data_IF_575738055183
#
_entry.id   IF_575738055183
#
_cell.length_a   1.000
_cell.length_b   1.000
_cell.length_c   1.000
_cell.angle_alpha   90.00
_cell.angle_beta   90.00
_cell.angle_gamma   90.00
#
_symmetry.space_group_name_H-M   'P 1'
#
loop_
_entity.id
_entity.type
_entity.pdbx_description
1 polymer ?
#
# COMPACT_ATOMS: atom_id res chain seq x y z
N UNK A 1 1.03 -18.57 -35.56
CA UNK A 1 1.05 -18.47 -34.09
C UNK A 1 1.56 -17.53 -33.66
N UNK A 2 0.82 -16.36 -33.08
CA UNK A 2 0.70 -14.92 -32.06
C UNK A 2 1.24 -15.75 -30.81
N UNK A 3 2.49 -15.50 -30.94
CA UNK A 3 3.30 -15.63 -29.77
C UNK A 3 2.94 -14.95 -28.46
N UNK A 4 1.97 -15.44 -27.29
CA UNK A 4 1.15 -14.81 -26.62
C UNK A 4 1.98 -13.95 -25.88
N UNK A 5 2.51 -12.90 -25.87
CA UNK A 5 3.36 -11.71 -25.16
C UNK A 5 2.87 -11.69 -23.52
N UNK A 6 3.43 -12.18 -22.56
CA UNK A 6 3.15 -12.25 -20.86
C UNK A 6 3.09 -10.79 -20.83
N UNK A 7 1.63 -10.54 -20.87
CA UNK A 7 1.27 -8.88 -20.40
C UNK A 7 2.33 -8.83 -18.96
N UNK A 8 3.32 -7.95 -19.00
CA UNK A 8 4.71 -7.58 -17.84
C UNK A 8 3.04 -6.89 -16.67
N UNK A 9 3.98 -7.05 -15.40
CA UNK A 9 3.17 -6.75 -13.97
C UNK A 9 3.63 -5.39 -13.70
N UNK A 10 2.81 -4.59 -13.63
CA UNK A 10 2.19 -3.28 -13.09
C UNK A 10 2.16 -3.16 -11.55
N UNK A 11 3.72 -3.01 -10.78
CA UNK A 11 3.00 -2.53 -9.50
C UNK A 11 2.16 -0.89 -8.96
N UNK A 12 1.70 -1.52 -7.90
CA UNK A 12 0.53 -0.44 -7.75
C UNK A 12 1.54 0.38 -6.70
N UNK A 13 1.58 1.76 -7.46
CA UNK A 13 2.83 2.77 -6.69
C UNK A 13 1.93 2.87 -5.46
N UNK A 14 2.70 3.96 -4.70
CA UNK A 14 1.95 4.40 -3.00
C UNK A 14 1.57 6.05 -3.42
N UNK A 15 0.25 6.01 -3.10
CA UNK A 15 -0.74 7.41 -2.96
C UNK A 15 0.43 8.39 -2.68
N UNK A 16 0.49 9.46 -2.85
CA UNK A 16 0.91 10.76 -3.05
C UNK A 16 0.59 11.46 -1.41
N UNK A 17 1.44 11.85 -0.26
CA UNK A 17 1.24 12.30 0.98
C UNK A 17 0.42 14.10 0.29
N UNK A 18 1.36 14.86 -0.50
CA UNK A 18 0.84 15.74 -1.41
C UNK A 18 0.73 16.08 -3.17
N UNK A 19 -0.74 15.52 -3.29
CA UNK A 19 -0.62 15.70 -4.60
C UNK A 19 0.00 17.20 -4.91
N UNK A 20 0.59 17.08 -6.23
CA UNK A 20 0.81 17.98 -7.30
C UNK A 20 -0.79 18.57 -8.07
N UNK A 21 -1.53 19.53 -6.70
CA UNK A 21 -2.57 20.10 -7.01
C UNK A 21 -2.58 20.52 -8.19
N UNK A 22 -2.76 20.27 -9.67
CA UNK A 22 -2.64 20.67 -10.65
C UNK A 22 -4.18 21.34 -10.71
N UNK A 23 -4.96 22.21 -9.60
CA UNK A 23 -5.86 22.68 -9.41
C UNK A 23 -6.68 23.41 -10.22
N UNK A 24 -6.15 23.35 -11.06
CA UNK A 24 -6.74 24.13 -12.47
C UNK A 24 -7.19 23.28 -13.73
N UNK A 25 -7.60 22.25 -13.59
CA UNK A 25 -8.24 20.96 -13.95
C UNK A 25 -9.00 19.86 -13.96
N UNK A 26 -9.32 20.15 -12.25
CA UNK A 26 -9.86 19.16 -12.04
C UNK A 26 -11.12 19.78 -10.82
N UNK A 27 -12.30 19.98 -11.92
CA UNK A 27 -13.34 20.80 -11.65
C UNK A 27 -14.22 19.55 -10.57
N UNK A 28 -14.36 18.43 -10.35
CA UNK A 28 -15.11 18.43 -9.36
C UNK A 28 -14.48 17.10 -8.70
N UNK A 29 -14.73 16.67 -7.01
CA UNK A 29 -14.03 15.99 -6.25
C UNK A 29 -14.78 14.90 -5.57
N UNK A 30 -14.88 13.75 -5.43
CA UNK A 30 -15.36 12.87 -4.57
C UNK A 30 -14.64 12.16 -3.99
N UNK A 31 -14.99 11.39 -2.64
CA UNK A 31 -15.08 10.68 -1.81
C UNK A 31 -15.52 9.32 -1.86
N UNK A 32 -15.07 7.94 -1.27
CA UNK A 32 -15.57 6.63 -1.06
C UNK A 32 -14.66 6.16 -0.02
N UNK A 33 -15.21 5.20 0.45
CA UNK A 33 -14.80 4.69 1.69
C UNK A 33 -13.39 3.89 1.88
N UNK A 34 -12.42 4.17 2.30
CA UNK A 34 -11.45 3.40 2.66
C UNK A 34 -11.06 2.30 3.01
N UNK A 35 -11.41 1.35 2.31
CA UNK A 35 -10.81 -0.60 3.01
C UNK A 35 -9.79 -0.68 3.68
N UNK A 36 -9.75 -1.39 4.27
CA UNK A 36 -8.61 -1.69 5.45
C UNK A 36 -8.59 -3.32 5.10
N UNK A 37 -7.70 -3.65 4.21
CA UNK A 37 -7.69 -4.81 3.53
C UNK A 37 -5.95 -5.15 3.16
N UNK A 38 -5.50 -5.66 1.97
CA UNK A 38 -4.66 -6.18 1.42
C UNK A 38 -5.03 -5.56 0.01
N UNK A 39 -4.07 -4.83 -0.58
CA UNK A 39 -3.92 -3.91 -2.30
C UNK A 39 -3.63 -5.61 -2.85
N UNK A 40 -4.65 -6.12 -4.08
CA UNK A 40 -5.16 -6.92 -4.72
C UNK A 40 -5.21 -6.39 -6.12
N UNK A 41 -4.96 -6.89 -7.20
CA UNK A 41 -5.72 -6.72 -8.65
C UNK A 41 -5.72 -8.19 -9.64
N UNK A 42 -6.79 -8.09 -10.05
CA UNK A 42 -6.69 -9.18 -11.18
C UNK A 42 -6.70 -8.65 -12.58
N UNK A 43 -5.65 -8.87 -13.06
CA UNK A 43 -5.66 -8.27 -14.83
C UNK A 43 -5.58 -9.35 -15.91
N UNK A 44 -5.45 -9.11 -17.55
CA UNK A 44 -6.00 -9.92 -18.26
C UNK A 44 -6.19 -8.76 -19.48
N UNK A 45 -5.27 -9.59 -20.93
CA UNK A 45 -5.18 -9.40 -21.99
C UNK A 45 -6.31 -9.48 -23.12
N UNK A 46 -6.08 -11.12 -22.56
CA UNK A 46 -7.53 -11.74 -23.61
C UNK A 46 -8.63 -12.06 -23.31
N UNK A 47 -8.59 -11.99 -21.75
CA UNK A 47 -10.21 -12.09 -21.19
C UNK A 47 -10.38 -13.41 -21.01
N UNK A 48 -9.33 -14.37 -21.49
CA UNK A 48 -9.80 -15.46 -21.07
C UNK A 48 -8.64 -15.94 -19.71
N UNK A 49 -7.36 -15.33 -19.83
CA UNK A 49 -6.25 -15.53 -18.97
C UNK A 49 -6.49 -14.47 -17.73
N UNK A 50 -6.37 -14.97 -16.83
CA UNK A 50 -6.57 -13.94 -15.55
C UNK A 50 -5.72 -13.71 -14.62
N UNK A 51 -4.88 -13.17 -14.67
CA UNK A 51 -3.59 -13.22 -13.58
C UNK A 51 -3.95 -12.44 -12.18
N UNK A 52 -2.98 -12.61 -11.59
CA UNK A 52 -3.41 -12.13 -9.53
C UNK A 52 -2.06 -11.35 -9.74
N UNK A 53 -2.39 -10.31 -8.52
CA UNK A 53 -1.35 -9.40 -8.42
C UNK A 53 -1.42 -8.76 -6.66
N UNK A 54 -0.73 -8.68 -6.18
CA UNK A 54 -0.73 -8.32 -5.02
C UNK A 54 0.02 -6.33 -5.56
N UNK A 55 0.07 -5.76 -4.45
CA UNK A 55 0.38 -4.26 -4.65
C UNK A 55 2.04 -4.08 -5.30
N UNK A 56 2.90 -5.72 -5.22
CA UNK A 56 4.40 -5.04 -5.29
C UNK A 56 4.76 -6.33 -6.31
N UNK A 57 3.49 -7.24 -6.73
CA UNK A 57 4.34 -8.32 -6.99
C UNK A 57 3.02 -8.94 -7.94
N UNK A 58 3.15 -10.13 -8.81
CA UNK A 58 2.07 -11.21 -9.66
C UNK A 58 2.48 -12.29 -8.37
N UNK A 59 1.24 -12.65 -8.17
CA UNK A 59 1.08 -13.60 -7.40
C UNK A 59 0.47 -15.13 -8.33
N UNK A 60 1.01 -16.17 -7.76
CA UNK A 60 0.81 -17.53 -8.66
C UNK A 60 -0.27 -17.87 -7.70
N UNK A 61 -1.30 -18.58 -8.68
CA UNK A 61 -2.71 -18.77 -8.23
C UNK A 61 -2.54 -19.76 -7.45
N UNK A 62 -1.65 -20.47 -7.31
CA UNK A 62 -1.97 -22.05 -6.87
C UNK A 62 -1.56 -21.89 -5.42
N UNK A 63 -1.00 -20.55 -4.88
CA UNK A 63 -0.59 -20.43 -3.42
C UNK A 63 -1.90 -19.27 -2.65
N UNK A 64 -1.37 -19.00 -1.23
CA UNK A 64 -1.96 -18.86 -0.35
C UNK A 64 -1.18 -16.81 -0.67
N UNK A 65 -2.10 -15.97 -0.71
CA UNK A 65 -1.72 -14.78 0.15
C UNK A 65 -2.36 -14.20 0.78
N UNK A 66 -2.05 -13.67 2.57
CA UNK A 66 -2.26 -13.58 3.68
C UNK A 66 -3.66 -14.53 4.14
N UNK A 67 -3.31 -15.71 3.68
CA UNK A 67 -4.09 -16.96 4.13
C UNK A 67 -5.32 -17.20 3.37
N UNK A 68 -5.47 -16.17 2.31
CA UNK A 68 -6.71 -16.20 1.33
C UNK A 68 -5.92 -17.66 0.24
N UNK A 69 -6.93 -18.62 -0.15
CA UNK A 69 -6.78 -19.53 -0.98
C UNK A 69 -6.87 -18.58 -2.15
N UNK A 70 -6.05 -19.17 -3.14
CA UNK A 70 -5.93 -17.66 -4.50
C UNK A 70 -7.07 -18.98 -5.55
N UNK A 71 -6.90 -19.95 -5.59
CA UNK A 71 -7.00 -21.10 -6.73
C UNK A 71 -9.18 -20.47 -6.27
N UNK A 72 -9.31 -20.74 -5.65
CA UNK A 72 -10.91 -20.81 -4.83
C UNK A 72 -11.30 -19.11 -5.06
N UNK A 73 -10.17 -18.41 -4.37
CA UNK A 73 -10.56 -16.77 -4.49
C UNK A 73 -10.77 -16.56 -5.91
N UNK A 74 -9.51 -16.94 -7.33
CA UNK A 74 -10.03 -16.71 -8.58
C UNK A 74 -11.13 -16.95 -9.32
N UNK A 75 -11.48 -18.49 -8.80
CA UNK A 75 -12.55 -19.41 -9.25
C UNK A 75 -14.05 -17.94 -9.27
N UNK A 76 -14.28 -17.75 -7.77
CA UNK A 76 -15.34 -16.81 -8.01
C UNK A 76 -15.44 -15.69 -8.17
N UNK A 77 -14.24 -15.17 -8.86
CA UNK A 77 -14.05 -13.93 -9.81
C UNK A 77 -14.29 -13.48 -11.41
N UNK A 78 -13.80 -14.82 -11.43
CA UNK A 78 -13.26 -15.08 -12.72
C UNK A 78 -14.42 -14.74 -13.97
N UNK A 79 -15.47 -14.89 -13.28
CA UNK A 79 -16.51 -14.91 -14.54
C UNK A 79 -16.58 -13.11 -14.66
N UNK A 80 -16.71 -12.38 -13.34
CA UNK A 80 -16.87 -10.69 -13.35
C UNK A 80 -15.76 -10.19 -13.75
N UNK A 81 -14.14 -10.76 -14.03
CA UNK A 81 -13.82 -10.00 -14.69
C UNK A 81 -13.87 -10.27 -16.40
N UNK A 82 -13.84 -11.93 -16.86
CA UNK A 82 -14.64 -12.10 -18.51
C UNK A 82 -15.63 -10.64 -18.78
N UNK A 83 -16.59 -10.83 -18.07
CA UNK A 83 -18.01 -9.95 -17.92
C UNK A 83 -17.43 -8.31 -18.69
N UNK A 84 -16.48 -8.51 -17.78
CA UNK A 84 -16.10 -6.63 -17.40
C UNK A 84 -15.59 -6.49 -18.85
N UNK A 85 -14.36 -7.29 -19.28
CA UNK A 85 -13.42 -7.69 -20.61
C UNK A 85 -14.32 -7.17 -21.49
N UNK A 86 -15.07 -8.36 -21.54
CA UNK A 86 -16.42 -8.60 -22.52
C UNK A 86 -17.06 -6.95 -23.33
N UNK A 87 -17.38 -6.38 -21.94
CA UNK A 87 -18.19 -5.30 -22.20
C UNK A 87 -17.01 -4.29 -22.53
N UNK A 88 -15.43 -3.93 -22.46
CA UNK A 88 -14.82 -3.16 -21.88
C UNK A 88 -14.64 -3.54 -24.12
N UNK A 89 -14.21 -4.48 -24.65
CA UNK A 89 -13.95 -5.11 -25.63
C UNK A 89 -15.22 -4.83 -27.07
N UNK A 90 -16.79 -5.14 -26.59
CA UNK A 90 -17.40 -4.64 -27.75
C UNK A 90 -18.00 -3.53 -27.67
N UNK A 91 -17.70 -2.82 -26.25
CA UNK A 91 -18.88 -1.42 -26.10
C UNK A 91 -17.99 -0.40 -26.85
N UNK A 92 -18.83 0.19 -27.80
CA UNK A 92 -18.37 1.88 -28.21
C UNK A 92 -18.21 2.36 -27.16
N UNK A 93 -18.87 2.66 -25.98
CA UNK A 93 -18.27 3.63 -24.78
C UNK A 93 -17.19 3.73 -25.02
N UNK A 94 -16.64 2.25 -24.70
CA UNK A 94 -15.21 2.29 -24.27
C UNK A 94 -13.50 2.48 -25.32
N UNK A 95 -14.57 2.63 -26.06
CA UNK A 95 -13.34 3.49 -27.75
C UNK A 95 -12.34 4.12 -27.11
N UNK A 96 -12.75 5.23 -26.28
CA UNK A 96 -12.13 6.14 -26.15
C UNK A 96 -10.66 5.83 -25.06
N UNK A 97 -11.20 4.54 -24.68
CA UNK A 97 -10.12 3.66 -24.12
C UNK A 97 -8.98 3.28 -24.58
N UNK A 98 -9.35 2.30 -25.66
CA UNK A 98 -9.06 1.38 -26.21
C UNK A 98 -7.91 2.33 -27.63
N UNK A 99 -8.41 2.61 -28.03
CA UNK A 99 -7.76 3.44 -29.33
C UNK A 99 -7.21 4.80 -28.67
N UNK A 100 -6.17 4.96 -27.56
CA UNK A 100 -5.59 5.87 -27.12
C UNK A 100 -3.95 6.07 -28.43
N UNK A 101 -4.26 6.79 -29.01
CA UNK A 101 -2.94 7.41 -30.26
C UNK A 101 -2.26 8.52 -29.32
N UNK A 102 -2.86 9.16 -27.94
CA UNK A 102 -2.62 10.15 -27.31
C UNK A 102 -1.08 9.57 -26.92
N UNK A 103 0.28 9.42 -27.31
CA UNK A 103 1.42 9.20 -26.80
C UNK A 103 1.26 10.12 -25.34
N UNK A 104 1.43 9.49 -24.28
CA UNK A 104 1.19 10.03 -23.15
C UNK A 104 2.83 10.60 -22.83
N UNK A 105 3.16 11.93 -23.45
CA UNK A 105 4.44 12.37 -23.14
C UNK A 105 4.96 12.06 -21.62
N UNK A 106 5.83 10.97 -21.60
CA UNK A 106 6.23 10.21 -20.53
C UNK A 106 7.58 11.36 -20.13
N UNK A 107 6.97 12.62 -19.76
CA UNK A 107 8.01 14.10 -19.08
C UNK A 107 7.47 13.45 -17.67
N UNK A 108 8.78 12.44 -17.66
CA UNK A 108 9.48 11.68 -16.48
C UNK A 108 10.58 12.36 -15.75
N UNK A 109 10.67 13.48 -15.96
CA UNK A 109 11.95 14.94 -15.61
C UNK A 109 11.94 14.81 -13.99
N UNK A 110 10.95 14.81 -13.46
CA UNK A 110 10.58 14.89 -12.11
C UNK A 110 10.54 14.22 -10.90
N UNK A 111 10.51 12.81 -10.99
CA UNK A 111 10.69 11.84 -9.94
C UNK A 111 11.84 11.57 -9.74
N UNK A 112 13.29 11.99 -9.32
CA UNK A 112 14.54 12.05 -9.22
C UNK A 112 14.28 10.26 -8.40
N UNK A 113 13.79 9.87 -7.25
CA UNK A 113 13.57 9.04 -6.29
C UNK A 113 13.18 7.39 -7.34
N UNK A 114 12.66 7.78 -8.66
CA UNK A 114 12.25 6.37 -9.08
C UNK A 114 13.05 6.18 -10.41
N UNK A 115 14.14 6.96 -10.42
CA UNK A 115 15.19 6.64 -11.86
C UNK A 115 16.32 5.99 -10.94
N UNK A 116 16.54 5.65 -9.62
CA UNK A 116 17.63 5.31 -9.32
C UNK A 116 17.26 3.73 -8.89
N UNK A 117 15.87 3.33 -8.60
CA UNK A 117 16.02 1.93 -9.21
C UNK A 117 16.03 1.51 -10.39
N UNK A 118 15.29 2.15 -11.14
CA UNK A 118 15.38 1.93 -12.67
C UNK A 118 17.23 1.70 -13.43
N UNK A 119 17.36 2.41 -12.51
CA UNK A 119 18.97 2.44 -12.99
C UNK A 119 20.26 1.56 -12.63
N UNK A 120 19.57 1.09 -11.25
CA UNK A 120 20.20 -0.29 -10.95
C UNK A 120 19.84 -1.56 -11.20
N UNK A 121 18.96 -1.50 -11.93
CA UNK A 121 18.50 -2.49 -12.54
C UNK A 121 18.85 -3.22 -13.98
N UNK A 122 19.47 -1.91 -14.65
CA UNK A 122 19.79 -2.04 -16.24
C UNK A 122 21.12 -2.21 -15.49
N UNK A 123 21.61 -1.49 -14.71
CA UNK A 123 23.65 -1.74 -14.74
C UNK A 123 23.42 -3.59 -14.36
N UNK A 124 22.36 -3.82 -13.58
CA UNK A 124 22.51 -5.25 -13.58
C UNK A 124 22.07 -6.48 -14.55
N UNK A 125 21.40 -5.79 -15.36
CA UNK A 125 21.35 -6.60 -16.66
C UNK A 125 22.53 -6.57 -17.71
N UNK A 126 22.69 -5.30 -17.64
CA UNK A 126 24.34 -5.27 -18.82
C UNK A 126 25.74 -5.88 -18.06
N UNK A 127 25.80 -6.06 -16.66
CA UNK A 127 26.70 -7.15 -16.48
C UNK A 127 26.10 -8.76 -16.87
N UNK A 128 25.19 -8.89 -17.14
CA UNK A 128 24.68 -10.85 -17.41
C UNK A 128 24.60 -10.56 -18.91
N UNK A 129 24.70 -9.62 -19.86
CA UNK A 129 24.82 -9.46 -21.77
C UNK A 129 26.22 -9.62 -21.53
N UNK A 130 27.50 -9.29 -21.09
CA UNK A 130 28.99 -8.86 -21.32
C UNK A 130 29.31 -10.62 -21.27
N UNK A 131 29.15 -11.85 -21.24
CA UNK A 131 29.70 -12.64 -20.87
C UNK A 131 29.10 -13.97 -22.94
N UNK A 132 28.48 -13.47 -23.60
CA UNK A 132 28.12 -14.30 -24.82
C UNK A 132 28.52 -13.16 -25.80
N UNK A 133 29.28 -14.43 -26.72
CA UNK A 133 29.66 -13.38 -28.02
C UNK A 133 30.58 -12.63 -28.62
N UNK A 134 31.90 -13.27 -28.59
CA UNK A 134 32.69 -12.67 -30.33
C UNK A 134 32.77 -13.49 -31.20
N UNK A 135 32.08 -12.73 -31.84
CA UNK A 135 33.03 -13.16 -33.30
C UNK A 135 31.95 -12.16 -34.32
N UNK A 136 33.04 -11.60 -34.59
CA UNK A 136 33.31 -10.22 -36.20
C UNK A 136 32.27 -10.84 -37.45
N UNK A 137 31.78 -10.13 -37.68
CA UNK A 137 31.71 -10.00 -39.42
C UNK A 137 31.66 -8.99 -40.35
N UNK A 138 32.11 -8.26 -41.08
CA UNK A 138 31.87 -7.34 -41.79
C UNK A 138 31.30 -7.61 -42.87
N UNK A 139 30.21 -6.57 -43.28
CA UNK A 139 29.48 -7.07 -44.49
C UNK A 139 28.56 -5.63 -44.78
N UNK A 140 28.91 -4.62 -45.82
CA UNK A 140 28.87 -3.51 -46.02
C UNK A 140 27.43 -3.68 -47.36
N UNK A 141 26.14 -3.06 -48.03
CA UNK A 141 25.38 -2.76 -48.56
C UNK A 141 24.71 -1.66 -48.29
N UNK A 142 24.41 -0.73 -49.15
CA UNK A 142 23.70 0.29 -49.65
C UNK A 142 22.33 0.59 -49.67
N UNK A 143 21.44 1.20 -49.50
CA UNK A 143 20.40 1.91 -50.09
C UNK A 143 19.26 1.27 -50.71
N UNK A 144 18.09 1.54 -49.81
CA UNK A 144 16.54 1.09 -50.74
C UNK A 144 14.95 0.76 -49.53
N UNK A 145 14.67 2.44 -49.44
CA UNK A 145 13.40 2.14 -49.59
C UNK A 145 12.67 2.63 -48.06
N UNK A 146 12.46 3.66 -47.91
CA UNK A 146 11.53 4.03 -46.65
C UNK A 146 10.46 3.72 -46.30
N UNK A 147 9.85 2.65 -47.17
CA UNK A 147 8.80 2.30 -46.67
C UNK A 147 8.40 2.33 -45.40
N UNK A 148 7.54 3.35 -44.77
CA UNK A 148 6.98 3.43 -43.52
C UNK A 148 5.75 2.10 -43.57
N UNK A 149 6.42 0.78 -43.01
CA UNK A 149 5.59 -0.06 -42.49
C UNK A 149 4.83 0.33 -40.69
N UNK A 150 4.01 1.44 -41.25
CA UNK A 150 3.11 1.64 -40.19
C UNK A 150 2.51 0.16 -39.61
N UNK A 151 3.08 -0.82 -39.31
CA UNK A 151 2.65 -2.29 -38.72
C UNK A 151 1.74 -1.35 -37.55
N UNK A 152 0.22 -1.52 -38.18
CA UNK A 152 -0.62 -1.47 -36.65
C UNK A 152 -0.40 -2.60 -36.07
N UNK A 153 0.42 -2.60 -34.94
CA UNK A 153 0.33 -3.21 -33.74
C UNK A 153 -1.09 -3.17 -33.35
N UNK A 154 -1.82 -4.35 -33.58
CA UNK A 154 -3.30 -4.46 -32.47
C UNK A 154 -3.24 -4.28 -31.76
N UNK A 155 -3.38 -3.05 -31.15
CA UNK A 155 -3.79 -2.45 -29.69
C UNK A 155 -4.28 -3.80 -28.57
N UNK A 156 -3.54 -4.36 -28.02
CA UNK A 156 -3.39 -5.45 -27.02
C UNK A 156 -4.58 -4.77 -26.39
N UNK A 157 -5.62 -5.03 -25.99
CA UNK A 157 -6.48 -4.62 -24.88
C UNK A 157 -6.62 -5.33 -23.30
N UNK A 158 -5.16 -4.07 -22.81
CA UNK A 158 -4.41 -4.72 -21.04
C UNK A 158 -5.94 -3.97 -20.33
N UNK A 159 -6.87 -5.10 -19.42
CA UNK A 159 -7.49 -4.48 -18.66
C UNK A 159 -7.25 -4.34 -17.25
N UNK A 160 -6.97 -3.77 -16.40
CA UNK A 160 -6.20 -4.12 -14.87
C UNK A 160 -7.63 -3.70 -13.92
N UNK A 161 -7.93 -4.16 -12.89
CA UNK A 161 -9.20 -4.18 -12.22
C UNK A 161 -8.60 -4.10 -10.58
N UNK A 162 -8.27 -3.19 -10.14
CA UNK A 162 -7.66 -2.78 -8.83
C UNK A 162 -8.45 -2.57 -7.54
N UNK A 163 -8.02 -3.34 -6.71
CA UNK A 163 -9.08 -3.50 -5.66
C UNK A 163 -8.62 -3.63 -3.91
N UNK A 164 -9.17 -3.86 -2.76
CA UNK A 164 -8.67 -4.30 -1.72
C UNK A 164 -9.30 -6.05 -1.81
N UNK A 165 -8.42 -6.50 -1.03
CA UNK A 165 -8.76 -8.02 -0.23
C UNK A 165 -8.93 -7.99 0.80
N UNK A 166 -10.04 -7.98 1.32
CA UNK A 166 -10.68 -7.90 2.69
C UNK A 166 -11.50 -9.21 3.46
N UNK A 167 -11.56 -9.29 4.47
CA UNK A 167 -12.38 -9.89 5.54
C UNK A 167 -11.45 -10.91 5.65
N UNK A 168 -11.95 -12.49 5.79
CA UNK A 168 -11.43 -13.50 6.61
C UNK A 168 -11.10 -13.35 8.14
N UNK A 169 -12.27 -12.90 8.86
CA UNK A 169 -11.66 -12.68 10.09
C UNK A 169 -13.28 -12.79 10.54
N UNK A 170 -13.82 -13.86 10.67
CA UNK A 170 -14.69 -14.54 11.58
C UNK A 170 -14.57 -13.90 13.40
N UNK A 171 -15.89 -13.96 14.07
CA UNK A 171 -16.02 -13.91 14.92
C UNK A 171 -15.71 -15.28 15.87
N UNK A 172 -16.15 -16.58 15.13
CA UNK A 172 -15.49 -17.84 15.61
C UNK A 172 -13.94 -17.49 15.46
N UNK A 173 -13.07 -17.99 17.12
CA UNK A 173 -12.24 -18.33 17.48
C UNK A 173 -11.22 -19.34 16.28
N UNK A 174 -12.11 -20.39 15.99
CA UNK A 174 -11.61 -21.30 15.11
C UNK A 174 -11.62 -21.37 13.78
N UNK A 175 -12.17 -19.68 13.28
CA UNK A 175 -11.17 -19.26 11.62
C UNK A 175 -10.25 -18.18 11.52
N UNK A 176 -9.78 -18.34 10.71
CA UNK A 176 -8.05 -17.93 10.36
C UNK A 176 -8.20 -16.68 10.44
N UNK A 177 -7.17 -16.09 11.18
CA UNK A 177 -7.05 -14.55 11.44
C UNK A 177 -7.13 -13.94 10.10
N UNK A 178 -8.33 -12.38 10.32
CA UNK A 178 -8.32 -11.69 9.42
C UNK A 178 -7.24 -10.82 8.49
N UNK A 179 -7.19 -10.60 7.75
CA UNK A 179 -6.50 -9.67 6.48
C UNK A 179 -6.03 -9.28 7.47
N UNK A 180 -6.89 -8.19 8.38
CA UNK A 180 -6.38 -6.59 9.16
C UNK A 180 -7.50 -7.05 10.50
N UNK A 181 -6.46 -7.00 11.78
CA UNK A 181 -6.76 -7.05 13.32
C UNK A 181 -7.89 -5.85 13.38
N UNK A 182 -7.78 -5.17 12.80
CA UNK A 182 -8.32 -3.38 13.43
C UNK A 182 -10.09 -3.59 12.89
N UNK A 183 -10.76 -4.01 12.33
CA UNK A 183 -11.88 -3.73 11.02
C UNK A 183 -12.56 -5.41 10.79
N UNK A 184 -13.21 -5.43 11.51
CA UNK A 184 -13.95 -6.78 11.05
C UNK A 184 -15.14 -6.37 9.56
N UNK A 185 -14.90 -7.12 8.76
CA UNK A 185 -15.83 -6.54 7.31
C UNK A 185 -16.63 -8.07 7.07
N UNK A 186 -16.00 -8.77 7.22
CA UNK A 186 -16.50 -10.10 6.52
C UNK A 186 -15.66 -11.30 7.43
N UNK A 187 -16.90 -12.41 7.29
CA UNK A 187 -16.07 -14.16 8.09
C UNK A 187 -15.05 -14.49 6.43
N UNK A 188 -16.00 -13.78 5.51
CA UNK A 188 -15.35 -14.79 4.12
C UNK A 188 -14.30 -13.48 3.46
N UNK A 189 -13.29 -13.95 2.72
CA UNK A 189 -12.73 -12.58 2.10
C UNK A 189 -12.95 -12.29 0.65
N UNK A 190 -12.80 -11.06 0.48
CA UNK A 190 -13.82 -10.51 -0.45
C UNK A 190 -13.10 -9.59 -1.12
N UNK A 191 -13.29 -8.82 -2.21
CA UNK A 191 -12.43 -8.35 -3.22
C UNK A 191 -13.46 -6.74 -3.67
N UNK A 192 -12.98 -5.43 -2.86
CA UNK A 192 -13.65 -4.75 -2.96
C UNK A 192 -13.08 -3.67 -4.37
N UNK A 193 -13.37 -3.30 -5.28
CA UNK A 193 -12.92 -2.57 -6.41
C UNK A 193 -12.80 -1.39 -6.38
N UNK A 194 -12.06 -0.23 -6.35
CA UNK A 194 -11.53 0.99 -6.19
C UNK A 194 -11.04 1.57 -7.76
N UNK A 195 -10.79 0.87 -8.23
CA UNK A 195 -10.25 1.28 -9.53
C UNK A 195 -10.27 0.11 -10.85
N UNK A 196 -10.22 0.46 -11.98
CA UNK A 196 -9.99 -0.11 -13.06
C UNK A 196 -9.32 0.81 -14.14
N UNK A 197 -8.19 0.19 -15.08
CA UNK A 197 -7.31 0.76 -15.61
C UNK A 197 -7.84 0.02 -17.36
N UNK A 198 -7.93 0.39 -18.67
CA UNK A 198 -8.05 0.16 -19.84
C UNK A 198 -6.75 0.93 -20.47
N UNK A 199 -6.34 0.06 -21.07
CA UNK A 199 -4.68 0.30 -21.71
C UNK A 199 -3.70 1.52 -20.65
N UNK A 200 -3.67 1.00 -19.57
CA UNK A 200 -2.93 2.26 -18.80
C UNK A 200 -3.59 3.63 -18.60
N UNK A 201 -4.98 3.20 -19.00
CA UNK A 201 -5.89 4.62 -18.26
C UNK A 201 -6.95 4.53 -17.51
N UNK A 202 -6.48 6.05 -16.50
CA UNK A 202 -8.09 5.18 -15.41
C UNK A 202 -9.24 5.32 -15.82
N UNK A 203 -10.41 4.42 -15.70
CA UNK A 203 -11.56 4.76 -15.87
C UNK A 203 -11.75 5.12 -14.33
N UNK A 204 -13.07 6.45 -15.11
CA UNK A 204 -13.53 7.48 -13.73
C UNK A 204 -14.75 6.35 -12.99
N UNK A 205 -14.87 7.44 -11.84
CA UNK A 205 -15.49 6.19 -10.81
C UNK A 205 -16.75 6.04 -11.11
N UNK A 206 -17.55 7.54 -12.04
CA UNK A 206 -19.08 6.69 -12.53
C UNK A 206 -19.29 5.72 -13.79
N UNK A 207 -17.95 5.74 -14.37
CA UNK A 207 -18.05 5.08 -16.04
C UNK A 207 -17.83 3.42 -15.03
N UNK A 208 -16.34 3.50 -13.57
CA UNK A 208 -16.26 2.05 -12.76
C UNK A 208 -17.56 1.62 -12.05
N UNK A 209 -18.27 2.19 -11.58
CA UNK A 209 -19.89 1.69 -11.10
C UNK A 209 -20.41 1.08 -11.86
N UNK A 210 -20.97 1.68 -12.83
CA UNK A 210 -21.15 1.36 -14.34
C UNK A 210 -20.97 -0.07 -14.63
N UNK A 211 -19.58 -0.14 -15.19
CA UNK A 211 -18.78 -1.54 -15.50
C UNK A 211 -18.83 -2.53 -14.21
N UNK A 212 -18.21 -2.34 -13.19
CA UNK A 212 -18.65 -3.00 -12.06
C UNK A 212 -20.10 -3.78 -12.00
N UNK A 213 -21.19 -2.72 -11.68
CA UNK A 213 -22.57 -3.35 -12.06
C UNK A 213 -22.80 -4.31 -12.88
N UNK A 214 -22.60 -3.61 -14.55
CA UNK A 214 -22.84 -4.69 -15.26
C UNK A 214 -22.19 -5.35 -15.80
N UNK A 215 -20.52 -6.05 -14.81
CA UNK A 215 -20.08 -7.04 -14.99
C UNK A 215 -20.49 -7.80 -13.18
N UNK A 216 -21.19 -7.20 -12.88
CA UNK A 216 -21.83 -8.14 -11.41
C UNK A 216 -20.33 -8.33 -10.53
N UNK A 217 -19.79 -7.51 -10.22
CA UNK A 217 -18.91 -7.09 -9.30
C UNK A 217 -19.80 -6.58 -7.83
N UNK A 218 -19.84 -7.73 -6.70
CA UNK A 218 -20.66 -7.57 -5.70
C UNK A 218 -20.63 -5.94 -4.84
N UNK A 219 -18.65 -5.89 -4.72
CA UNK A 219 -18.68 -5.06 -3.90
C UNK A 219 -17.71 -3.95 -4.95
N UNK A 220 -18.02 -2.60 -4.88
CA UNK A 220 -17.13 -1.77 -5.52
C UNK A 220 -17.32 -0.12 -4.78
N UNK A 221 -16.31 0.29 -5.10
CA UNK A 221 -16.09 2.18 -4.81
C UNK A 221 -17.21 3.05 -4.72
N UNK A 222 -18.31 3.26 -3.96
CA UNK A 222 -19.60 3.60 -3.99
C UNK A 222 -19.21 5.09 -3.80
N UNK A 223 -19.62 6.53 -4.03
CA UNK A 223 -19.23 7.65 -3.77
C UNK A 223 -20.08 7.54 -2.43
N UNK A 224 -19.62 8.18 -0.92
CA UNK A 224 -20.01 8.59 0.01
C UNK A 224 -21.15 9.88 0.59
N UNK A 225 -20.65 10.84 -1.09
CA UNK A 225 -21.05 11.78 -0.72
C UNK A 225 -21.72 12.44 -2.45
N UNK A 226 -22.53 12.93 -2.70
CA UNK A 226 -22.63 13.74 -4.39
C UNK A 226 -21.35 14.72 -4.48
N UNK A 227 -20.66 15.12 -5.60
CA UNK A 227 -19.48 15.14 -5.82
C UNK A 227 -19.66 16.81 -5.96
N UNK A 228 -18.02 17.53 -5.03
CA UNK A 228 -18.10 18.76 -4.81
C UNK A 228 -17.12 19.64 -5.96
N UNK A 229 -17.08 20.62 -6.17
CA UNK A 229 -16.29 21.40 -6.89
C UNK A 229 -14.77 21.84 -6.36
N UNK A 230 -14.66 21.62 -4.85
CA UNK A 230 -13.18 21.79 -4.46
C UNK A 230 -13.08 20.75 -3.74
N UNK A 231 -11.68 20.28 -3.10
CA UNK A 231 -11.10 19.56 -2.41
C UNK A 231 -11.35 20.33 -1.00
N UNK A 232 -11.64 21.15 -0.64
CA UNK A 232 -11.47 21.56 0.88
C UNK A 232 -13.09 21.74 1.10
N UNK A 233 -13.77 21.84 0.13
CA UNK A 233 -15.31 21.24 0.30
C UNK A 233 -15.78 20.21 0.59
N UNK A 234 -15.16 19.25 -0.15
CA UNK A 234 -15.05 17.76 -0.09
C UNK A 234 -14.84 17.44 1.54
N UNK A 235 -13.56 17.99 1.76
CA UNK A 235 -12.67 17.39 3.13
C UNK A 235 -13.50 18.49 4.36
N UNK A 236 -13.80 19.44 4.29
CA UNK A 236 -14.74 19.61 5.17
C UNK A 236 -16.15 19.30 5.49
N UNK A 237 -16.77 18.50 4.54
CA UNK A 237 -18.14 17.95 4.44
C UNK A 237 -18.10 16.54 5.32
N UNK A 238 -17.05 15.76 4.76
CA UNK A 238 -16.91 14.75 5.04
C UNK A 238 -16.15 14.72 6.61
N UNK A 239 -15.35 15.61 6.90
CA UNK A 239 -15.36 16.17 8.66
C UNK A 239 -16.48 16.41 9.47
N UNK A 240 -17.87 17.23 8.78
CA UNK A 240 -18.31 17.42 9.65
C UNK A 240 -20.09 16.88 9.46
N UNK A 241 -19.78 16.15 8.34
CA UNK A 241 -20.86 14.86 8.57
C UNK A 241 -21.13 14.00 9.28
N UNK A 242 -20.13 13.88 10.18
CA UNK A 242 -20.02 12.43 11.07
C UNK A 242 -19.50 11.19 10.33
N UNK A 243 -19.53 11.06 8.92
CA UNK A 243 -19.44 10.01 8.00
C UNK A 243 -18.05 9.44 8.68
N UNK A 244 -16.87 9.88 9.37
CA UNK A 244 -16.18 9.54 9.35
C UNK A 244 -15.89 8.84 10.87
N UNK A 245 -17.01 9.17 11.77
CA UNK A 245 -17.45 8.16 12.75
C UNK A 245 -18.20 7.20 12.48
N UNK A 246 -18.48 7.04 11.15
CA UNK A 246 -19.96 5.65 10.73
C UNK A 246 -19.38 4.21 10.73
N UNK A 247 -19.91 3.44 10.93
CA UNK A 247 -19.84 2.02 10.25
C UNK A 247 -19.90 1.84 8.97
N UNK A 248 -18.73 1.02 8.60
CA UNK A 248 -18.74 0.67 7.38
C UNK A 248 -19.81 0.05 6.53
N UNK A 249 -19.89 0.30 5.48
CA UNK A 249 -21.26 -0.52 4.74
C UNK A 249 -20.93 -1.78 3.86
N UNK A 250 -19.17 -1.97 4.11
CA UNK A 250 -19.24 -3.77 4.16
C UNK A 250 -18.86 -4.75 4.82
N UNK A 251 -19.44 -3.97 6.46
CA UNK A 251 -19.59 -5.03 7.28
C UNK A 251 -20.99 -5.95 7.44
N UNK A 252 -20.86 -6.81 7.26
CA UNK A 252 -22.11 -8.12 7.83
C UNK A 252 -22.47 -7.82 9.04
N UNK A 253 -21.73 -7.30 10.16
CA UNK A 253 -21.71 -6.80 11.76
C UNK A 253 -22.93 -6.14 11.98
N UNK A 254 -23.74 -6.40 12.82
CA UNK A 254 -24.93 -5.28 13.42
C UNK A 254 -24.57 -4.68 14.71
N UNK A 255 -23.08 -5.42 15.43
CA UNK A 255 -22.33 -4.50 16.30
C UNK A 255 -21.61 -3.53 16.01
N UNK A 256 -21.01 -2.50 16.77
CA UNK A 256 -20.22 -1.77 16.94
C UNK A 256 -18.57 -2.21 16.62
N UNK A 257 -18.16 -3.10 17.47
CA UNK A 257 -16.73 -3.61 18.01
C UNK A 257 -16.22 -4.00 16.45
N UNK A 258 -15.67 -2.91 16.10
CA UNK A 258 -14.31 -2.77 15.21
C UNK A 258 -15.19 -2.96 13.78
N UNK A 259 -16.10 -2.00 13.82
CA UNK A 259 -17.03 -2.00 12.39
C UNK A 259 -16.92 -0.28 11.68
N UNK A 260 -16.22 0.41 12.69
CA UNK A 260 -16.03 1.77 12.15
C UNK A 260 -14.94 1.90 10.51
N UNK A 261 -15.31 2.77 10.01
CA UNK A 261 -14.39 2.83 8.68
C UNK A 261 -13.22 3.11 9.32
N UNK A 262 -12.42 3.03 8.10
CA UNK A 262 -10.72 3.28 8.39
C UNK A 262 -10.38 5.01 8.02
N UNK A 263 -11.43 5.48 6.76
CA UNK A 263 -11.43 6.60 6.32
C UNK A 263 -12.04 6.58 5.22
N UNK A 264 -11.22 7.86 4.49
CA UNK A 264 -11.96 7.87 3.14
C UNK A 264 -10.93 8.13 1.89
N UNK A 265 -11.31 7.77 0.95
CA UNK A 265 -10.20 8.31 -0.42
C UNK A 265 -10.71 9.18 -1.38
N UNK A 266 -10.21 10.33 -1.15
CA UNK A 266 -10.68 11.46 -2.12
C UNK A 266 -9.83 11.61 -3.60
N UNK A 267 -10.43 11.57 -4.47
CA UNK A 267 -10.33 12.18 -5.88
C UNK A 267 -11.25 12.89 -6.47
N UNK A 268 -10.58 13.57 -7.71
CA UNK A 268 -11.01 14.10 -8.31
C UNK A 268 -11.88 12.71 -9.43
N UNK A 269 -13.37 13.41 -9.91
CA UNK A 269 -14.28 12.60 -10.26
C UNK A 269 -13.32 12.39 -11.48
N UNK A 270 -12.90 12.94 -12.32
CA UNK A 270 -12.15 12.89 -13.70
C UNK A 270 -10.91 13.07 -13.35
N UNK A 271 -9.66 12.27 -14.02
CA UNK A 271 -8.70 11.85 -13.63
C UNK A 271 -7.83 12.12 -15.05
N UNK A 272 -7.45 13.66 -15.22
CA UNK A 272 -6.42 13.59 -16.23
C UNK A 272 -5.69 13.02 -16.98
N UNK A 273 -4.61 12.11 -15.76
CA UNK A 273 -3.41 11.23 -16.46
C UNK A 273 -3.62 10.06 -15.85
N UNK A 274 -2.78 9.52 -15.52
CA UNK A 274 -2.12 7.84 -15.10
C UNK A 274 -1.76 8.36 -13.40
N UNK A 275 -1.05 10.06 -12.85
CA UNK A 275 -0.80 10.47 -12.00
C UNK A 275 -1.79 10.69 -11.20
N UNK A 276 -0.97 10.63 -10.14
CA UNK A 276 -2.05 9.89 -8.62
C UNK A 276 -3.28 11.40 -7.89
N UNK A 277 -4.39 11.70 -8.37
CA UNK A 277 -4.95 13.02 -7.68
C UNK A 277 -5.87 12.02 -6.74
N UNK A 278 -4.94 11.62 -5.68
CA UNK A 278 -5.73 10.77 -4.58
C UNK A 278 -4.92 11.08 -3.16
N UNK A 279 -6.27 11.75 -2.23
CA UNK A 279 -5.90 12.17 -1.52
C UNK A 279 -6.58 11.24 -0.19
N UNK A 280 -5.73 10.44 1.15
CA UNK A 280 -6.52 9.52 2.01
C UNK A 280 -6.54 10.58 3.23
N UNK A 281 -7.88 10.20 3.69
CA UNK A 281 -8.58 10.98 4.83
C UNK A 281 -8.80 9.83 5.69
N UNK A 282 -7.82 9.75 6.81
CA UNK A 282 -8.29 8.90 8.21
C UNK A 282 -9.21 9.02 9.48
N UNK A 283 -9.81 8.33 10.16
CA UNK A 283 -10.71 8.77 10.98
C UNK A 283 -9.40 8.48 11.85
N UNK A 284 -9.66 9.48 13.13
CA UNK A 284 -9.03 9.72 14.27
C UNK A 284 -9.06 8.27 15.24
N UNK A 285 -10.04 7.52 15.08
CA UNK A 285 -9.98 6.17 15.51
C UNK A 285 -8.15 4.97 14.92
N UNK A 286 -8.28 5.78 13.77
CA UNK A 286 -6.63 4.92 13.13
C UNK A 286 -5.96 5.56 13.32
N UNK A 287 -5.88 6.90 13.37
CA UNK A 287 -4.87 7.85 13.72
C UNK A 287 -4.18 7.63 14.99
N UNK A 288 -3.19 5.99 15.21
CA UNK A 288 -2.82 6.08 16.87
C UNK A 288 -1.62 7.15 17.45
N UNK A 289 -1.71 8.12 16.36
CA UNK A 289 -1.01 9.30 17.14
C UNK A 289 -1.54 9.67 18.65
N UNK A 290 -0.89 9.27 19.84
CA UNK A 290 -1.41 9.86 20.68
C UNK A 290 -0.12 10.96 21.31
N UNK A 291 -0.89 11.74 21.80
CA UNK A 291 -0.29 12.72 22.60
C UNK A 291 -0.14 12.32 23.95
N UNK A 292 1.61 11.94 24.48
CA UNK A 292 2.37 11.85 25.36
C UNK A 292 2.67 13.23 26.47
N UNK A 293 1.79 12.73 27.74
CA UNK A 293 2.80 14.32 28.98
C UNK A 293 1.97 15.23 28.96
N UNK A 294 1.95 15.79 30.31
CA UNK A 294 0.98 16.87 30.54
C UNK A 294 1.39 18.49 30.47
N UNK A 295 0.66 19.07 29.79
CA UNK A 295 0.87 20.66 30.08
C UNK A 295 1.96 21.03 28.81
N UNK A 296 2.67 21.45 29.14
CA UNK A 296 3.69 22.32 27.93
C UNK A 296 4.47 20.91 27.21
N UNK A 297 4.81 19.64 27.73
CA UNK A 297 5.80 18.73 27.68
C UNK A 297 4.86 17.78 26.66
N UNK A 298 3.79 18.29 26.01
CA UNK A 298 3.25 16.95 24.86
C UNK A 298 4.03 16.51 23.89
N UNK A 299 4.39 15.71 24.03
CA UNK A 299 5.29 14.87 23.03
C UNK A 299 4.23 14.60 22.20
N UNK A 300 4.15 14.33 20.63
CA UNK A 300 3.55 13.20 19.73
C UNK A 300 4.26 12.16 19.76
N UNK A 301 3.85 11.29 20.13
CA UNK A 301 4.29 9.36 20.35
C UNK A 301 4.05 8.82 18.41
N UNK A 302 4.74 8.85 17.49
CA UNK A 302 4.55 8.19 16.57
C UNK A 302 4.80 6.92 16.73
N UNK A 303 5.62 5.67 17.62
CA UNK A 303 5.50 4.63 17.67
C UNK A 303 4.75 3.95 18.09
N UNK A 304 3.06 3.85 17.36
CA UNK A 304 2.87 3.29 17.91
C UNK A 304 2.15 1.59 17.35
N UNK A 305 1.30 0.76 17.92
CA UNK A 305 0.49 -0.71 16.85
C UNK A 305 0.19 -0.69 16.40
N UNK A 306 -0.58 0.88 15.88
CA UNK A 306 -1.65 0.74 14.25
C UNK A 306 -0.58 1.12 13.17
N UNK A 307 0.51 2.34 13.49
CA UNK A 307 1.53 2.49 12.43
C UNK A 307 2.34 0.76 12.25
N UNK A 308 2.59 -0.09 12.59
CA UNK A 308 3.12 -0.79 12.78
C UNK A 308 2.17 -1.93 11.91
N UNK A 309 1.32 -1.99 12.44
CA UNK A 309 0.55 -2.96 11.40
C UNK A 309 0.01 -1.90 10.21
N UNK A 310 -0.26 -0.59 10.09
CA UNK A 310 0.08 -0.29 9.22
C UNK A 310 1.71 -0.24 7.81
N UNK A 311 2.26 -1.21 8.35
CA UNK A 311 3.81 -1.20 7.66
C UNK A 311 3.45 -2.64 7.45
N UNK A 312 3.33 -3.64 8.65
CA UNK A 312 2.51 -5.05 7.93
C UNK A 312 2.24 -4.97 6.86
N UNK A 313 0.94 -4.39 6.60
CA UNK A 313 -0.39 -4.59 5.82
C UNK A 313 0.29 -4.66 4.12
N UNK A 314 1.74 -3.59 3.97
CA UNK A 314 2.06 -3.27 2.87
C UNK A 314 3.19 -4.65 2.69
N UNK A 315 3.28 -5.33 3.63
CA UNK A 315 4.33 -6.67 3.20
C UNK A 315 4.06 -7.98 2.92
N UNK A 316 4.17 -8.85 2.18
CA UNK A 316 4.01 -9.92 2.12
C UNK A 316 4.59 -11.19 3.37
N UNK A 317 3.65 -12.28 3.70
CA UNK A 317 4.27 -13.24 4.10
C UNK A 317 6.08 -13.00 4.42
N UNK A 318 6.62 -13.33 3.72
CA UNK A 318 8.26 -13.70 3.42
C UNK A 318 9.04 -12.53 4.35
N UNK A 319 8.14 -11.31 3.55
CA UNK A 319 8.81 -9.51 4.51
C UNK A 319 8.21 -9.11 5.62
N UNK A 320 7.35 -10.02 6.09
CA UNK A 320 6.86 -9.77 7.15
C UNK A 320 7.76 -10.65 8.36
N UNK A 321 8.55 -11.82 7.94
CA UNK A 321 9.80 -12.17 8.75
C UNK A 321 10.80 -11.77 8.79
N UNK A 322 11.35 -11.06 7.94
CA UNK A 322 12.48 -10.13 7.58
C UNK A 322 12.27 -9.03 8.59
N UNK A 323 12.36 -9.12 10.03
CA UNK A 323 12.74 -8.36 11.19
C UNK A 323 13.33 -7.49 10.88
N UNK A 324 14.91 -6.90 10.09
CA UNK A 324 15.30 -5.34 10.19
C UNK A 324 14.60 -4.81 8.75
N UNK A 325 14.22 -5.04 8.19
CA UNK A 325 13.52 -4.63 6.60
C UNK A 325 11.58 -4.12 7.14
N UNK A 326 10.99 -4.87 8.16
CA UNK A 326 9.80 -4.50 8.90
C UNK A 326 10.10 -3.12 9.52
N UNK A 327 11.51 -3.35 10.43
CA UNK A 327 12.08 -2.25 11.40
C UNK A 327 11.89 -1.38 10.29
N UNK A 328 13.35 -1.36 9.90
CA UNK A 328 13.33 -0.18 8.65
C UNK A 328 12.38 0.58 8.13
N UNK A 329 11.62 -0.24 7.46
CA UNK A 329 9.92 0.37 7.11
C UNK A 329 9.09 1.30 7.77
N UNK A 330 9.36 0.82 9.24
CA UNK A 330 8.96 1.43 10.27
C UNK A 330 9.36 2.67 10.96
N UNK A 331 10.74 2.86 10.82
CA UNK A 331 10.87 3.83 11.28
C UNK A 331 11.06 4.91 10.34
N UNK A 332 11.40 4.34 9.01
CA UNK A 332 11.34 5.49 7.50
C UNK A 332 9.70 6.10 7.40
N UNK A 333 8.80 5.71 7.93
CA UNK A 333 7.55 5.62 8.13
C UNK A 333 7.03 6.78 9.45
N UNK A 334 7.37 6.49 10.86
CA UNK A 334 8.16 7.58 11.57
C UNK A 334 8.67 8.84 11.39
N UNK A 335 9.60 8.28 10.62
CA UNK A 335 10.80 9.49 10.55
C UNK A 335 9.79 10.41 9.50
N UNK A 336 8.99 10.17 8.47
CA UNK A 336 8.30 10.72 7.42
C UNK A 336 7.13 11.57 8.07
N UNK A 337 6.70 10.83 9.13
CA UNK A 337 5.29 11.47 10.05
C UNK A 337 6.19 12.40 10.62
N UNK A 338 6.89 12.38 11.17
CA UNK A 338 7.40 13.45 12.59
C UNK A 338 8.20 14.48 11.76
N UNK A 339 8.82 14.55 10.23
CA UNK A 339 8.78 15.45 9.77
C UNK A 339 10.35 16.23 10.39
N UNK A 340 11.30 14.70 11.04
CA UNK A 340 12.79 15.00 11.38
C UNK A 340 13.06 13.52 11.87
N UNK A 341 14.39 13.27 11.48
CA UNK A 341 15.12 12.18 12.02
C UNK A 341 14.42 11.63 13.45
N UNK A 342 14.69 10.23 14.19
CA UNK A 342 14.39 9.98 15.58
C UNK A 342 15.87 10.11 15.98
N UNK A 343 16.00 10.76 17.25
CA UNK A 343 17.15 10.64 18.15
C UNK A 343 17.39 8.94 18.34
N UNK A 344 18.71 8.60 18.55
CA UNK A 344 19.80 6.99 18.93
C UNK A 344 18.42 6.17 19.69
N UNK A 345 17.93 7.39 21.07
CA UNK A 345 17.20 6.80 21.65
C UNK A 345 15.90 6.19 21.38
N UNK A 346 15.25 6.87 20.74
CA UNK A 346 14.20 6.78 19.87
C UNK A 346 14.06 5.76 19.43
N UNK A 347 14.69 5.82 18.60
CA UNK A 347 15.31 4.80 17.34
C UNK A 347 15.37 3.13 18.12
N UNK A 348 15.85 3.34 19.02
CA UNK A 348 16.08 1.60 19.68
C UNK A 348 14.72 1.90 20.59
N UNK A 349 14.43 2.81 20.94
CA UNK A 349 12.71 2.25 22.03
C UNK A 349 11.98 1.74 20.77
N UNK A 350 11.55 2.20 19.21
CA UNK A 350 10.90 1.90 18.15
C UNK A 350 11.01 0.30 17.78
N UNK A 351 13.06 0.23 17.37
CA UNK A 351 12.91 -1.14 17.11
C UNK A 351 12.60 -1.81 18.00
N UNK A 352 12.52 -2.08 19.43
CA UNK A 352 12.53 -2.76 20.81
C UNK A 352 10.91 -3.60 20.88
N UNK A 353 10.25 -2.17 20.64
CA UNK A 353 8.66 -1.98 20.36
C UNK A 353 8.14 -2.95 19.22
N UNK A 354 8.76 -2.93 17.81
CA UNK A 354 8.57 -3.33 16.76
C UNK A 354 8.98 -5.01 16.44
N UNK A 355 9.89 -5.45 17.38
CA UNK A 355 10.27 -6.58 17.54
C UNK A 355 9.42 -7.68 18.93
N UNK A 356 9.16 -6.12 19.34
CA UNK A 356 7.71 -7.58 20.54
C UNK A 356 6.80 -7.65 19.43
N UNK A 357 5.99 -6.62 19.54
CA UNK A 357 5.09 -6.71 18.12
C UNK A 357 5.31 -8.20 17.29
N UNK A 358 6.04 -7.93 16.36
CA UNK A 358 6.54 -8.81 15.53
C UNK A 358 6.35 -10.29 16.53
N UNK A 359 7.38 -10.73 17.15
CA UNK A 359 6.82 -12.25 18.16
C UNK A 359 5.77 -12.51 19.08
N UNK A 360 5.37 -11.04 19.00
CA UNK A 360 3.43 -11.24 19.94
C UNK A 360 2.60 -11.78 18.29
N UNK A 361 3.13 -11.55 17.31
CA UNK A 361 2.63 -11.74 15.90
C UNK A 361 2.68 -12.85 15.78
N UNK A 362 3.55 -13.60 16.00
CA UNK A 362 4.05 -14.89 15.68
C UNK A 362 5.29 -15.11 14.42
N UNK A 363 5.53 -13.99 14.01
CA UNK A 363 6.48 -13.89 12.74
C UNK A 363 8.27 -13.56 12.95
N UNK A 364 8.36 -14.21 14.42
CA UNK A 364 9.72 -14.42 14.77
C UNK A 364 9.74 -14.87 16.39
N UNK A 365 10.42 -16.01 16.69
CA UNK A 365 10.81 -16.33 17.58
C UNK A 365 11.14 -15.84 18.81
N UNK A 366 10.56 -16.05 20.35
CA UNK A 366 11.18 -15.42 21.50
C UNK A 366 12.94 -15.04 21.84
N UNK A 367 13.11 -16.60 21.69
CA UNK A 367 14.70 -16.37 21.19
C UNK A 367 15.71 -15.33 20.57
N UNK A 368 14.80 -15.05 19.84
CA UNK A 368 15.98 -13.70 18.92
C UNK A 368 15.65 -12.67 19.39
N UNK A 369 14.61 -12.31 20.18
CA UNK A 369 14.04 -10.66 20.69
C UNK A 369 15.58 -10.72 22.10
N UNK A 370 16.13 -11.51 22.44
CA UNK A 370 16.85 -11.45 23.88
C UNK A 370 18.38 -11.47 22.71
N UNK A 371 18.61 -11.91 21.95
CA UNK A 371 20.19 -12.34 21.78
C UNK A 371 20.89 -10.74 20.26
N UNK A 372 19.42 -10.40 20.18
CA UNK A 372 20.13 -8.97 18.96
C UNK A 372 19.93 -7.61 19.54
N UNK A 373 19.84 -7.51 20.97
CA UNK A 373 19.73 -6.10 21.52
C UNK A 373 21.06 -5.49 21.75
N UNK A 374 22.50 -5.92 21.25
CA UNK A 374 23.55 -5.61 21.68
C UNK A 374 24.83 -5.22 20.57
N UNK A 375 23.79 -5.94 18.83
CA UNK A 375 24.53 -5.57 17.78
C UNK A 375 23.91 -4.44 16.90
N UNK A 376 24.35 -3.28 17.28
CA UNK A 376 24.15 -2.14 16.08
C UNK A 376 24.94 -2.34 14.41
N UNK A 377 24.45 -2.64 13.51
CA UNK A 377 26.04 -2.59 12.58
C UNK A 377 26.53 -0.96 12.18
N UNK A 378 27.69 -1.07 12.05
CA UNK A 378 28.75 -0.40 12.15
C UNK A 378 28.07 0.97 11.05
N UNK A 379 27.72 2.23 11.37
CA UNK A 379 27.86 3.25 11.11
C UNK A 379 29.41 3.57 10.48
N UNK A 380 29.15 3.23 8.38
CA UNK A 380 30.26 4.26 8.32
C UNK A 380 30.54 5.65 8.07
N UNK A 381 31.24 5.75 8.98
CA UNK A 381 31.90 7.27 9.27
C UNK A 381 33.14 7.62 8.94
N UNK A 382 33.13 7.92 7.51
CA UNK A 382 34.29 8.37 7.39
C UNK A 382 35.14 9.76 8.36
N UNK A 383 36.26 9.07 8.85
CA UNK A 383 37.05 9.81 9.89
C UNK A 383 38.43 10.21 8.96
N UNK A 384 38.60 11.95 8.79
CA UNK A 384 39.61 12.00 8.44
C UNK A 384 40.58 12.80 10.04
N UNK A 385 41.73 11.95 9.76
CA UNK A 385 43.10 12.58 10.84
C UNK A 385 43.14 13.81 11.19
N UNK A 386 43.21 13.68 12.82
CA UNK A 386 44.00 14.61 13.52
C UNK A 386 44.47 14.10 14.96
N UNK A 387 45.76 14.55 15.64
CA UNK A 387 46.66 14.22 16.20
C UNK A 387 46.62 14.61 17.48
N UNK A 388 46.62 14.11 18.80
CA UNK A 388 47.19 14.46 20.11
C UNK A 388 46.96 15.35 20.98
N UNK A 389 46.52 15.18 22.29
CA UNK A 389 48.05 14.90 23.26
C UNK A 389 47.21 15.13 24.81
N UNK A 390 47.81 13.80 25.84
CA UNK A 390 47.83 13.97 27.07
C UNK A 390 47.06 14.74 28.21
N UNK A 391 46.47 13.79 28.90
CA UNK A 391 47.07 13.79 30.63
C UNK A 391 45.78 13.10 31.33
N UNK A 392 46.33 12.32 32.23
CA UNK A 392 45.05 11.50 32.93
C UNK A 392 44.96 12.12 34.36
N UNK A 393 44.05 11.86 35.10
CA UNK A 393 43.59 11.28 36.55
C UNK A 393 43.09 10.34 37.19
N UNK A 394 43.32 9.70 38.34
CA UNK A 394 43.35 8.92 39.36
C UNK A 394 41.62 9.04 39.90
N UNK A 395 41.44 8.13 40.72
CA UNK A 395 40.51 7.63 41.91
C UNK A 395 38.77 8.42 41.52
N UNK A 396 37.85 7.60 42.45
CA UNK A 396 37.66 6.99 43.27
C UNK A 396 36.12 6.35 43.67
N UNK A 397 35.87 5.10 43.86
CA UNK A 397 34.54 4.42 44.32
C UNK A 397 33.41 5.82 44.86
N UNK A 398 32.27 4.98 44.34
CA UNK A 398 30.82 4.96 45.25
C UNK A 398 29.88 3.49 45.08
N UNK A 399 29.16 3.07 45.98
CA UNK A 399 28.54 2.30 46.04
C UNK A 399 27.01 2.59 46.68
N UNK A 400 26.16 2.25 46.17
CA UNK A 400 24.38 2.26 46.32
C UNK A 400 23.90 3.49 46.67
N UNK A 401 21.90 3.88 46.09
CA UNK A 401 21.52 2.59 46.56
C UNK A 401 20.13 3.46 45.48
N UNK A 402 19.67 2.60 44.80
CA UNK A 402 18.82 1.27 45.36
C UNK A 402 17.13 2.61 44.95
N UNK A 403 16.30 1.75 44.18
CA UNK A 403 14.78 2.33 44.00
C UNK A 403 13.92 1.37 42.91
N UNK A 404 13.16 0.39 43.60
CA UNK A 404 12.42 -0.59 42.81
C UNK A 404 11.46 -0.01 42.23
N UNK A 405 11.42 -0.22 40.86
CA UNK A 405 10.32 0.07 40.21
C UNK A 405 9.36 -1.01 39.99
N UNK A 406 7.99 -1.07 41.38
CA UNK A 406 6.89 -1.89 41.51
C UNK A 406 6.14 -1.04 40.33
N UNK A 407 6.07 -2.11 38.80
CA UNK A 407 5.24 -1.94 38.08
C UNK A 407 3.82 -3.40 38.31
N UNK A 408 2.93 -3.08 39.61
CA UNK A 408 1.43 -3.63 39.22
C UNK A 408 0.56 -3.16 38.12
N UNK A 409 0.79 -4.21 37.23
CA UNK A 409 -0.25 -4.69 36.47
C UNK A 409 -2.03 -4.22 37.08
N UNK A 410 -2.70 -2.93 37.14
CA UNK A 410 -3.57 -3.03 37.74
C UNK A 410 -4.90 -3.63 36.16
N UNK A 411 -5.33 -4.62 35.97
CA UNK A 411 -6.27 -5.32 35.24
C UNK A 411 -7.62 -4.44 36.04
N UNK A 412 -8.02 -3.71 34.91
CA UNK A 412 -9.21 -3.19 35.59
C UNK A 412 -10.06 -3.44 34.53
N UNK A 413 -11.23 -4.24 35.41
CA UNK A 413 -12.48 -5.13 34.46
C UNK A 413 -13.55 -4.12 34.58
N UNK A 414 -13.74 -3.48 32.54
CA UNK A 414 -14.72 -3.13 32.22
C UNK A 414 -15.99 -4.00 32.60
N UNK A 415 -16.85 -3.48 33.79
CA UNK A 415 -18.10 -3.78 34.30
C UNK A 415 -18.56 -2.50 34.69
N UNK A 416 -19.67 -1.90 34.66
CA UNK A 416 -20.23 -0.86 35.05
C UNK A 416 -20.24 0.57 34.52
N UNK A 417 -20.53 0.49 33.51
CA UNK A 417 -21.23 1.88 33.26
C UNK A 417 -22.15 2.00 32.14
N UNK A 418 -23.66 1.10 32.81
CA UNK A 418 -24.35 1.84 32.43
C UNK A 418 -25.95 1.21 33.07
N UNK A 419 -25.69 2.22 34.02
CA UNK A 419 -27.07 2.77 34.94
C UNK A 419 -28.51 3.03 34.36
N UNK A 420 -29.38 2.08 34.91
CA UNK A 420 -30.90 2.21 34.33
C UNK A 420 -30.84 3.79 33.96
N UNK A 421 -31.83 3.76 32.51
CA UNK A 421 -32.93 5.20 32.21
C UNK A 421 -33.48 4.51 31.22
#
# INVERSE_FOLDING_TARGET
MATNKAMPFSPMTSIMKKPTLMENNCHSWIATEKVHGASFQFYTSDGDTIHLGSRTRCLDANNSFLKCNLVEFKARHTEYVKNLYQEIKVGERWQHYISGTEPFSEDIEDDEDCKTMAAKREEDLEMLQTEVDGHERDGNCEDGDSRKNTELTENVLEVRVYGELYGGGGVNKDIKPAVQKEIIYSDEFRFYVFGITINKKWVNIVEMNDLCNTAGFPYFATPVCEPMDTFDELQGYITSSGFMNSRSRLTDRSDDYKTKIEGVVMSPLVRPDYRRHAIKLLSAAFTDVRNTGKGKNVQVNYCTKARYLSVISKLDIPEREDTEMVTSMFIQDVEKESGAPLSNNKRKGCVKAVRGWLAKDGYIHDADVHNNAGKVPPTDTVNADSTDTSVGKTSESFIQVGETLDMTELDMAFGDLFGDV
#
